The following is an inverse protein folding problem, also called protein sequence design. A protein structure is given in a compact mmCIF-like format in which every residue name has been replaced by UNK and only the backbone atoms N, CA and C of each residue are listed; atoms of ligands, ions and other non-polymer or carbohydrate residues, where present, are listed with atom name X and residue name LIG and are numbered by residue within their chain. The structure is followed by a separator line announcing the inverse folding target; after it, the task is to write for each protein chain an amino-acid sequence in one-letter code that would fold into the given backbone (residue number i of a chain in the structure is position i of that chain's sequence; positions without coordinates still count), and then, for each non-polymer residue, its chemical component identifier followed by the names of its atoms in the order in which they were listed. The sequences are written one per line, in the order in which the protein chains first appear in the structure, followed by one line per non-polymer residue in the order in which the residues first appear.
data_IF_763793462492
#
_entry.id   IF_763793462492
#
_cell.length_a   1.000
_cell.length_b   1.000
_cell.length_c   1.000
_cell.angle_alpha   90.00
_cell.angle_beta   90.00
_cell.angle_gamma   90.00
#
_symmetry.space_group_name_H-M   'P 1'
#
loop_
_entity.id
_entity.type
_entity.pdbx_description
1 polymer ?
#
# COMPACT_ATOMS: atom_id res chain seq x y z
N UNK A 1 -2.57 -22.29 -12.25
CA UNK A 1 -2.19 -21.32 -11.61
C UNK A 1 -2.83 -20.62 -11.82
N UNK A 2 -3.48 -19.71 -10.60
CA UNK A 2 -4.57 -18.90 -9.96
C UNK A 2 -3.86 -17.51 -10.68
N UNK A 3 -4.09 -16.72 -10.76
CA UNK A 3 -3.72 -15.13 -11.26
C UNK A 3 -4.53 -14.47 -10.01
N UNK A 4 -3.84 -14.23 -8.90
CA UNK A 4 -4.45 -13.23 -7.69
C UNK A 4 -4.72 -12.00 -8.01
N UNK A 5 -4.13 -11.03 -9.14
CA UNK A 5 -4.06 -9.77 -9.19
C UNK A 5 -5.44 -9.22 -9.11
N UNK A 6 -6.89 -9.69 -9.73
CA UNK A 6 -7.89 -9.31 -9.13
C UNK A 6 -8.48 -9.35 -7.85
N UNK A 7 -8.19 -10.93 -7.08
CA UNK A 7 -8.59 -10.94 -5.33
C UNK A 7 -7.69 -9.54 -4.85
N UNK A 8 -6.31 -9.30 -4.82
CA UNK A 8 -5.33 -8.32 -4.31
C UNK A 8 -6.04 -7.09 -4.37
N UNK A 9 -6.57 -6.75 -5.59
CA UNK A 9 -6.84 -5.37 -6.38
C UNK A 9 -8.05 -5.28 -5.57
N UNK A 10 -9.22 -5.88 -5.59
CA UNK A 10 -10.35 -6.17 -4.44
C UNK A 10 -10.22 -5.62 -3.21
N UNK A 11 -8.77 -6.44 -2.70
CA UNK A 11 -8.50 -5.84 -0.93
C UNK A 11 -7.61 -4.58 -1.05
N UNK A 12 -7.11 -4.31 -2.04
CA UNK A 12 -6.42 -2.93 -2.10
C UNK A 12 -7.57 -1.67 -1.62
N UNK A 13 -8.40 -2.43 -2.59
CA UNK A 13 -9.59 -0.79 -2.94
C UNK A 13 -10.43 -0.75 -1.58
N UNK A 14 -10.60 -2.05 -1.47
CA UNK A 14 -11.33 -2.09 0.14
C UNK A 14 -11.02 -1.40 1.34
N UNK A 15 -9.49 -1.77 1.28
CA UNK A 15 -8.36 -1.10 2.13
C UNK A 15 -8.47 0.47 2.27
N UNK A 16 -8.47 1.01 0.79
CA UNK A 16 -8.06 2.14 0.76
C UNK A 16 -9.11 3.01 0.71
N UNK A 17 -10.23 2.58 0.50
CA UNK A 17 -12.23 2.79 0.78
C UNK A 17 -12.56 3.42 2.06
N UNK A 18 -12.11 1.90 2.81
CA UNK A 18 -12.26 2.10 4.27
C UNK A 18 -11.53 3.52 4.93
N UNK A 19 -10.48 3.57 4.86
CA UNK A 19 -9.21 4.64 4.94
C UNK A 19 -10.27 5.94 4.50
N UNK A 20 -10.67 6.06 3.41
CA UNK A 20 -11.15 7.54 2.36
C UNK A 20 -12.21 7.28 3.74
N UNK A 21 -13.15 6.78 3.78
CA UNK A 21 -14.62 6.49 4.60
C UNK A 21 -14.95 6.97 5.61
N UNK A 22 -13.37 6.58 6.82
CA UNK A 22 -13.50 6.98 7.80
C UNK A 22 -13.93 5.62 9.04
N UNK A 23 -13.92 4.03 8.37
CA UNK A 23 -14.43 2.83 8.47
C UNK A 23 -12.71 2.34 9.33
N UNK A 24 -13.01 2.65 10.53
CA UNK A 24 -11.72 1.98 11.03
C UNK A 24 -11.93 0.73 11.51
N UNK A 25 -13.31 0.24 11.81
CA UNK A 25 -13.48 -0.97 11.83
C UNK A 25 -13.08 -1.95 10.71
N UNK A 26 -13.61 -1.66 9.24
CA UNK A 26 -13.16 -1.98 8.04
C UNK A 26 -11.13 -2.01 8.10
N UNK A 27 -10.15 -0.82 8.50
CA UNK A 27 -8.81 -0.81 8.42
C UNK A 27 -8.85 -1.86 9.58
N UNK A 28 -9.54 -2.23 10.49
CA UNK A 28 -9.11 -3.35 11.56
C UNK A 28 -9.31 -4.39 10.83
N UNK A 29 -10.32 -4.66 10.22
CA UNK A 29 -10.74 -6.38 9.88
C UNK A 29 -9.94 -6.71 8.91
N UNK A 30 -9.53 -5.28 7.77
CA UNK A 30 -7.96 -5.85 7.01
C UNK A 30 -6.84 -6.21 7.28
N UNK A 31 -6.34 -5.82 8.28
CA UNK A 31 -5.29 -5.83 8.68
C UNK A 31 -4.91 -6.66 9.57
N UNK A 32 -3.95 -7.05 9.86
CA UNK A 32 -3.11 -8.58 10.44
C UNK A 32 -2.80 -8.04 11.60
N UNK A 33 -2.81 -8.86 13.01
CA UNK A 33 -3.09 -8.04 14.28
C UNK A 33 -0.97 -7.43 14.22
N UNK A 34 -0.20 -8.34 13.52
CA UNK A 34 1.24 -7.48 13.57
C UNK A 34 1.54 -6.87 12.35
N UNK A 35 0.47 -6.03 11.47
CA UNK A 35 0.55 -5.13 10.65
C UNK A 35 1.66 -4.63 11.14
N UNK A 36 2.71 -3.91 10.18
CA UNK A 36 3.11 -2.40 10.01
C UNK A 36 3.57 -1.71 8.78
N UNK A 37 3.12 -0.31 8.69
CA UNK A 37 3.37 0.51 7.87
C UNK A 37 5.19 1.15 7.98
N UNK A 38 6.02 0.81 7.10
CA UNK A 38 6.86 1.13 7.16
C UNK A 38 7.30 2.18 6.06
N UNK A 39 8.06 3.62 6.07
CA UNK A 39 8.19 4.66 5.30
C UNK A 39 9.71 4.53 4.75
N UNK A 40 9.91 4.55 3.39
CA UNK A 40 11.07 4.50 2.81
C UNK A 40 11.84 5.90 3.19
N UNK A 41 11.61 6.73 4.36
CA UNK A 41 12.21 7.88 4.23
C UNK A 41 13.68 7.81 4.89
N UNK A 42 13.98 8.73 5.00
CA UNK A 42 15.70 8.82 5.72
C UNK A 42 15.56 9.96 7.21
N UNK A 43 15.34 9.09 8.56
CA UNK A 43 15.58 7.51 8.47
C UNK A 43 14.06 6.78 8.02
N UNK A 44 14.08 5.80 8.04
CA UNK A 44 13.06 5.16 7.98
C UNK A 44 12.29 5.03 9.40
N UNK A 45 10.94 4.99 9.14
CA UNK A 45 10.02 5.04 10.03
C UNK A 45 8.87 3.92 9.85
N UNK A 46 8.50 3.54 11.23
CA UNK A 46 7.84 2.27 11.29
C UNK A 46 6.16 2.71 12.21
N UNK A 47 5.01 2.82 12.25
CA UNK A 47 4.24 2.10 12.67
C UNK A 47 3.38 0.80 13.03
N UNK A 48 2.99 0.76 13.74
CA UNK A 48 2.67 -0.33 14.52
C UNK A 48 0.49 -0.70 13.70
N UNK A 49 0.20 -1.63 13.86
CA UNK A 49 -1.58 -1.65 13.33
C UNK A 49 -2.42 -0.37 13.88
N UNK A 50 -1.79 0.13 15.44
CA UNK A 50 -2.63 0.12 16.79
C UNK A 50 -2.39 2.14 16.35
N UNK A 51 -1.26 2.45 15.86
CA UNK A 51 -0.77 4.22 15.79
C UNK A 51 -1.14 4.06 14.27
N UNK A 52 -1.46 3.30 13.60
CA UNK A 52 -1.35 3.40 11.78
C UNK A 52 -3.51 4.01 12.21
N UNK A 53 -4.12 2.94 12.71
CA UNK A 53 -5.18 3.60 12.72
C UNK A 53 -5.80 4.51 13.22
N UNK A 54 -5.07 4.64 14.71
CA UNK A 54 -5.30 6.10 15.29
C UNK A 54 -5.00 6.80 14.29
N UNK A 55 -4.21 6.75 13.79
CA UNK A 55 -3.47 8.24 12.82
C UNK A 55 -4.47 8.46 11.62
N UNK A 56 -5.02 7.26 11.29
CA UNK A 56 -5.92 6.97 9.92
C UNK A 56 -7.46 8.05 10.32
N UNK A 57 -7.56 7.76 11.93
CA UNK A 57 -8.69 8.33 12.35
C UNK A 57 -8.80 9.68 12.15
N UNK A 58 -7.64 9.81 12.61
CA UNK A 58 -7.97 11.22 13.49
C UNK A 58 -6.74 12.51 12.80
N UNK A 59 -5.78 12.38 12.24
CA UNK A 59 -4.71 13.14 11.89
C UNK A 59 -4.11 13.23 10.69
N UNK A 60 -4.57 11.63 9.38
CA UNK A 60 -3.98 11.44 8.53
C UNK A 60 -5.13 10.80 7.66
N UNK A 61 -5.70 11.75 7.30
CA UNK A 61 -7.03 11.47 6.87
C UNK A 61 -7.29 12.04 4.85
N UNK A 62 -7.18 10.77 4.70
CA UNK A 62 -7.44 10.83 2.86
C UNK A 62 -8.67 10.86 2.53
N UNK A 63 -8.90 11.83 1.19
CA UNK A 63 -9.85 11.95 0.30
C UNK A 63 -10.11 11.58 -0.65
N UNK A 64 -9.35 11.46 -1.18
CA UNK A 64 -9.29 10.37 -2.42
C UNK A 64 -8.16 9.62 -3.10
N UNK A 65 -7.74 8.62 -3.89
CA UNK A 65 -6.96 8.18 -4.14
C UNK A 65 -6.70 7.61 -5.67
N UNK A 66 -5.87 7.19 -6.40
CA UNK A 66 -6.13 6.23 -7.55
C UNK A 66 -4.77 5.68 -7.44
N UNK A 67 -4.91 4.22 -7.83
CA UNK A 67 -3.63 3.29 -8.58
C UNK A 67 -3.22 3.47 -9.63
N UNK A 68 -2.14 3.50 -9.61
CA UNK A 68 -1.51 2.90 -11.34
C UNK A 68 -0.33 2.67 -11.50
N UNK A 69 0.33 2.20 -12.34
CA UNK A 69 1.02 1.00 -12.66
C UNK A 69 1.46 0.06 -11.77
N UNK A 70 0.03 -0.77 -11.78
CA UNK A 70 -0.17 -1.75 -10.77
C UNK A 70 0.73 -3.01 -11.18
N UNK A 71 1.84 -3.66 -9.92
CA UNK A 71 1.91 -4.75 -10.15
C UNK A 71 1.79 -5.62 -9.25
N UNK A 72 1.24 -7.20 -9.16
CA UNK A 72 0.73 -8.27 -8.01
C UNK A 72 1.40 -9.41 -8.96
N UNK A 73 1.90 -10.02 -7.69
CA UNK A 73 2.41 -11.61 -7.53
C UNK A 73 1.94 -12.62 -6.57
N UNK A 74 1.42 -13.45 -6.54
CA UNK A 74 1.37 -14.45 -5.49
C UNK A 74 2.40 -15.56 -5.47
N UNK A 75 2.76 -16.40 -4.42
CA UNK A 75 3.65 -17.09 -4.61
C UNK A 75 2.81 -18.10 -2.95
N UNK A 76 2.24 -19.13 -2.62
CA UNK A 76 1.32 -19.63 -1.70
C UNK A 76 0.88 -19.49 -1.42
N UNK A 77 0.97 -18.68 0.38
CA UNK A 77 -0.36 -18.02 0.90
C UNK A 77 0.11 -16.53 0.85
N UNK A 78 1.16 -15.97 -0.14
CA UNK A 78 1.46 -14.49 0.09
C UNK A 78 0.92 -13.73 -1.34
N UNK A 79 0.77 -12.85 -1.07
CA UNK A 79 0.93 -11.61 -2.27
C UNK A 79 1.08 -10.58 -2.07
N UNK A 80 2.13 -9.69 -3.07
CA UNK A 80 2.75 -8.74 -2.68
C UNK A 80 2.12 -8.24 -4.06
N UNK A 81 2.14 -6.84 -3.71
CA UNK A 81 1.01 -5.59 -4.40
C UNK A 81 2.36 -4.35 -4.52
N UNK A 82 2.26 -4.15 -5.99
CA UNK A 82 2.95 -2.49 -5.52
C UNK A 82 2.34 -1.82 -6.64
N UNK A 83 2.36 -0.40 -6.70
CA UNK A 83 1.77 0.56 -7.26
C UNK A 83 2.42 1.62 -7.00
N UNK A 84 1.72 2.77 -7.91
CA UNK A 84 1.64 4.24 -7.74
C UNK A 84 0.46 4.86 -7.31
N UNK A 85 0.66 5.14 -6.34
CA UNK A 85 -0.79 6.01 -5.39
C UNK A 85 -0.51 7.58 -5.81
N UNK A 86 -1.54 8.21 -5.99
CA UNK A 86 -1.81 8.71 -5.93
C UNK A 86 -2.80 9.43 -5.05
N UNK A 87 -2.73 10.57 -4.18
CA UNK A 87 -3.26 10.57 -2.72
C UNK A 87 -3.78 11.76 -2.65
N UNK A 88 -4.83 12.12 -2.02
CA UNK A 88 -5.22 13.59 -1.68
C UNK A 88 -5.72 13.61 -0.36
N UNK A 89 -5.10 13.60 0.34
CA UNK A 89 -4.68 13.43 1.77
C UNK A 89 -4.09 15.08 2.91
N UNK A 90 -4.77 15.04 4.22
CA UNK A 90 -4.34 15.94 5.10
C UNK A 90 -3.77 15.49 6.04
N UNK A 91 -3.26 16.34 6.57
CA UNK A 91 -1.72 15.69 7.62
C UNK A 91 -2.38 16.63 9.18
N UNK A 92 -2.77 16.28 9.84
CA UNK A 92 -3.08 17.73 11.19
C UNK A 92 -3.95 18.61 10.51
N UNK A 93 -4.38 18.61 9.24
CA UNK A 93 -5.03 19.92 8.70
C UNK A 93 -4.09 20.17 7.71
N UNK A 94 -2.83 19.99 6.97
CA UNK A 94 -2.31 20.42 6.45
C UNK A 94 -2.51 19.68 5.02
N UNK A 95 -2.28 19.88 3.95
CA UNK A 95 -2.51 19.00 2.32
C UNK A 95 -0.99 18.34 2.38
N UNK A 96 -1.35 17.03 2.38
CA UNK A 96 0.09 15.97 2.32
C UNK A 96 -0.66 15.12 1.07
N UNK A 97 -1.53 15.69 0.08
CA UNK A 97 -1.95 15.40 -1.22
C UNK A 97 -0.19 14.55 -1.69
N UNK A 98 -0.14 13.61 -2.94
CA UNK A 98 0.92 13.49 -3.38
C UNK A 98 1.02 12.08 -4.51
N UNK A 99 2.15 12.07 -4.80
CA UNK A 99 2.35 10.58 -5.59
C UNK A 99 3.54 9.83 -4.51
N UNK A 100 2.99 8.44 -4.40
CA UNK A 100 3.80 7.63 -3.50
C UNK A 100 4.15 5.90 -4.25
N UNK A 101 4.81 5.58 -3.91
CA UNK A 101 5.01 4.73 -4.39
C UNK A 101 4.80 3.73 -2.84
N UNK A 102 4.27 2.44 -3.26
CA UNK A 102 3.17 1.40 -2.49
C UNK A 102 3.65 0.08 -2.49
N UNK A 103 4.48 -1.25 -1.67
CA UNK A 103 4.87 -1.91 -1.96
C UNK A 103 3.90 -3.02 -0.59
N UNK A 104 2.36 -3.37 -0.88
CA UNK A 104 2.11 -4.34 0.28
C UNK A 104 1.83 -5.61 0.16
N UNK A 105 2.04 -6.25 1.48
CA UNK A 105 2.33 -7.62 1.59
C UNK A 105 1.24 -8.34 2.21
N UNK A 106 0.42 -9.46 1.35
CA UNK A 106 -0.63 -9.80 1.75
C UNK A 106 -0.87 -11.24 1.92
N UNK A 107 -1.06 -11.79 3.43
CA UNK A 107 -1.17 -13.00 3.77
C UNK A 107 -2.65 -13.91 3.90
N UNK A 108 -3.10 -14.55 3.25
CA UNK A 108 -3.99 -15.82 3.37
C UNK A 108 -4.24 -16.15 4.48
N UNK A 109 -5.04 -16.48 5.22
CA UNK A 109 -5.73 -17.02 6.41
C UNK A 109 -6.45 -18.09 6.17
N UNK A 110 -6.53 -18.78 6.54
CA UNK A 110 -7.18 -20.14 7.02
C UNK A 110 -8.84 -19.50 7.10
N UNK A 111 -9.05 -18.73 8.20
CA UNK A 111 -10.03 -18.47 7.90
C UNK A 111 -9.76 -16.92 8.11
N UNK A 112 -11.13 -16.37 7.37
CA UNK A 112 -11.31 -14.83 7.13
C UNK A 112 -10.58 -14.41 6.17
N UNK A 113 -10.00 -15.01 5.12
CA UNK A 113 -9.45 -14.26 3.85
C UNK A 113 -7.71 -14.13 4.09
N UNK A 114 -7.70 -12.77 2.80
CA UNK A 114 -6.65 -12.28 2.80
C UNK A 114 -6.40 -11.23 4.05
N UNK A 115 -5.20 -11.18 4.75
CA UNK A 115 -4.86 -9.80 5.32
C UNK A 115 -3.23 -8.93 5.55
N UNK A 116 -3.76 -7.79 4.90
CA UNK A 116 -2.73 -7.20 5.32
C UNK A 116 -1.24 -7.25 6.07
N UNK A 117 -0.25 -7.45 6.03
CA UNK A 117 0.89 -8.04 7.01
C UNK A 117 1.87 -6.38 6.91
N UNK A 118 1.91 -5.99 5.79
CA UNK A 118 3.04 -4.67 5.87
C UNK A 118 2.88 -3.64 4.59
N UNK A 119 2.61 -2.73 5.12
CA UNK A 119 2.92 -2.07 3.72
C UNK A 119 3.99 -1.00 3.82
N UNK A 120 4.76 -0.80 2.61
CA UNK A 120 6.20 -0.02 2.44
C UNK A 120 5.57 1.27 1.82
N UNK A 121 5.78 2.50 1.96
CA UNK A 121 5.46 3.73 1.63
C UNK A 121 6.95 4.49 1.73
N UNK A 122 6.31 4.77 0.10
CA UNK A 122 7.88 6.04 -0.18
C UNK A 122 7.60 7.09 -1.08
N UNK A 123 8.10 8.32 -1.81
CA UNK A 123 7.81 8.60 -2.40
C UNK A 123 8.74 8.25 -3.82
N UNK A 124 8.18 8.30 -4.80
CA UNK A 124 8.41 7.81 -6.78
C UNK A 124 10.09 8.51 -6.28
N UNK A 125 10.85 7.79 -7.06
CA UNK A 125 12.28 8.72 -7.24
C UNK A 125 12.02 9.00 -8.67
N UNK A 126 12.09 10.41 -8.64
CA UNK A 126 11.47 11.29 -10.39
C UNK A 126 12.56 11.17 -11.21
N UNK A 127 13.64 10.74 -10.80
CA UNK A 127 14.87 10.49 -11.50
C UNK A 127 15.17 10.07 -12.83
N UNK A 128 15.20 10.48 -13.92
CA UNK A 128 14.58 9.56 -15.11
C UNK A 128 15.68 8.75 -15.12
N UNK A 129 16.79 9.28 -14.71
CA UNK A 129 18.06 8.03 -14.40
C UNK A 129 18.07 6.39 -14.04
N UNK A 130 17.58 6.74 -13.03
CA UNK A 130 17.39 5.20 -12.65
C UNK A 130 16.09 4.43 -12.85
N UNK A 131 15.42 4.83 -13.49
CA UNK A 131 14.64 3.64 -14.03
C UNK A 131 15.02 3.49 -15.78
N UNK A 132 15.50 4.36 -16.05
CA UNK A 132 16.27 4.39 -17.66
C UNK A 132 17.42 3.16 -17.51
N UNK A 133 18.11 3.79 -16.37
CA UNK A 133 19.17 2.54 -16.21
C UNK A 133 18.75 1.30 -15.64
N UNK A 134 17.94 1.09 -15.11
CA UNK A 134 17.56 -0.22 -14.26
C UNK A 134 16.99 -1.16 -15.97
N UNK A 135 15.74 -0.18 -16.40
CA UNK A 135 15.38 -1.11 -17.61
C UNK A 135 15.88 -1.82 -18.37
N UNK A 136 17.63 -0.59 -18.75
CA UNK A 136 18.38 -1.17 -19.80
C UNK A 136 18.90 -2.33 -19.47
N UNK A 137 18.82 -2.94 -18.36
CA UNK A 137 19.59 -4.10 -17.51
C UNK A 137 18.67 -5.70 -17.99
N UNK A 138 17.22 -5.08 -18.58
CA UNK A 138 16.27 -6.09 -18.71
C UNK A 138 16.41 -7.20 -20.29
N UNK A 139 16.87 -8.24 -19.92
CA UNK A 139 17.08 -9.40 -21.18
C UNK A 139 15.87 -9.72 -21.92
N UNK A 140 14.68 -9.66 -21.38
CA UNK A 140 13.68 -10.15 -21.95
C UNK A 140 12.70 -8.58 -22.50
N UNK A 141 13.44 -7.60 -23.12
CA UNK A 141 12.63 -6.34 -23.48
C UNK A 141 12.84 -6.62 -24.65
N UNK A 142 11.77 -6.49 -25.61
CA UNK A 142 11.24 -6.40 -26.91
C UNK A 142 11.80 -5.43 -27.91
#
# INVERSE_FOLDING_TARGET
MVDLTPVIETMEHRWMRAWVNGDMRGLKAITAKNFILLTGSKPPVILDRASWIEGAAKRYLASSYRFADIYARGFGGIAIFSATLELKATMDGRDWSGLLFVTDVWRKRRIGGWKLVQRVVSKPDDTPHLAKAIKSLQLWKA
#
